data_IF_169531610679
#
_entry.id   IF_169531610679
#
_cell.length_a   1.000
_cell.length_b   1.000
_cell.length_c   1.000
_cell.angle_alpha   90.00
_cell.angle_beta   90.00
_cell.angle_gamma   90.00
#
_symmetry.space_group_name_H-M   'P 1'
#
loop_
_entity.id
_entity.type
_entity.pdbx_description
1 polymer ?
#
# COMPACT_ATOMS: atom_id res chain seq x y z
N UNK A 1 13.98 -13.83 0.56
CA UNK A 1 12.91 -13.36 -0.89
C UNK A 1 11.34 -12.99 0.06
N UNK A 2 10.82 -13.29 0.56
CA UNK A 2 9.48 -13.52 0.77
C UNK A 2 9.19 -12.67 2.07
N UNK A 3 10.47 -12.26 2.37
CA UNK A 3 10.19 -11.47 3.89
C UNK A 3 10.45 -9.76 3.71
N UNK A 4 11.44 -9.81 2.57
CA UNK A 4 11.66 -8.51 1.73
C UNK A 4 10.53 -7.89 1.13
N UNK A 5 10.04 -8.55 0.75
CA UNK A 5 8.84 -8.17 -0.12
C UNK A 5 7.80 -7.84 0.53
N UNK A 6 7.58 -8.69 1.50
CA UNK A 6 6.91 -8.11 2.68
C UNK A 6 6.76 -7.18 3.47
N UNK A 7 7.74 -6.88 3.28
CA UNK A 7 8.10 -5.70 4.56
C UNK A 7 8.32 -4.63 3.59
N UNK A 8 8.76 -4.38 2.20
CA UNK A 8 8.63 -3.22 1.70
C UNK A 8 6.99 -3.07 1.25
N UNK A 9 5.64 -4.13 0.87
CA UNK A 9 4.67 -4.47 1.06
C UNK A 9 3.81 -3.63 2.20
N UNK A 10 4.51 -3.60 3.79
CA UNK A 10 4.16 -2.70 4.63
C UNK A 10 4.39 -1.48 4.68
N UNK A 11 5.55 -1.38 4.06
CA UNK A 11 6.07 0.05 4.25
C UNK A 11 5.44 1.35 2.86
N UNK A 12 4.89 0.24 2.38
CA UNK A 12 4.03 0.82 0.95
C UNK A 12 2.67 0.99 1.53
N UNK A 13 2.01 0.34 2.20
CA UNK A 13 0.80 0.22 2.71
C UNK A 13 0.65 1.67 3.92
N UNK A 14 1.62 1.90 4.79
CA UNK A 14 2.06 2.72 5.43
C UNK A 14 2.25 4.43 5.02
N UNK A 15 3.11 4.36 3.84
CA UNK A 15 3.21 5.04 2.65
C UNK A 15 1.75 5.90 2.33
N UNK A 16 1.21 5.07 2.54
CA UNK A 16 -0.15 5.58 1.36
C UNK A 16 -1.48 5.83 2.27
N UNK A 17 -1.26 5.07 3.53
CA UNK A 17 -2.18 5.64 4.62
C UNK A 17 -1.36 7.34 4.76
N UNK A 18 -0.24 7.92 5.55
CA UNK A 18 0.49 9.24 5.18
C UNK A 18 -0.31 9.91 4.49
N UNK A 19 -0.15 9.65 3.04
CA UNK A 19 -0.39 10.46 2.09
C UNK A 19 -1.80 10.66 2.40
N UNK A 20 -3.04 9.72 2.30
CA UNK A 20 -4.27 9.63 2.56
C UNK A 20 -4.65 10.96 3.35
N UNK A 21 -3.89 10.66 4.79
CA UNK A 21 -3.86 11.15 5.94
C UNK A 21 -3.73 13.20 5.33
N UNK A 22 -2.65 13.57 4.76
CA UNK A 22 -2.51 14.66 4.49
C UNK A 22 -3.33 15.20 3.39
N UNK A 23 -3.97 14.22 2.25
CA UNK A 23 -4.79 14.88 1.29
C UNK A 23 -6.01 14.96 2.46
N UNK A 24 -6.64 14.41 3.26
CA UNK A 24 -7.80 14.74 4.04
C UNK A 24 -7.64 16.17 4.76
N UNK A 25 -6.06 16.49 5.16
CA UNK A 25 -6.02 17.41 5.62
C UNK A 25 -6.36 18.67 5.09
N UNK A 26 -5.46 18.68 3.75
CA UNK A 26 -5.72 19.62 3.03
C UNK A 26 -6.96 20.06 1.91
N UNK A 27 -7.28 18.70 2.07
CA UNK A 27 -9.41 19.01 1.75
C UNK A 27 -10.20 19.49 2.70
N UNK A 28 -9.75 19.17 3.74
CA UNK A 28 -10.78 19.92 5.29
C UNK A 28 -9.85 21.40 5.78
N UNK A 29 -9.22 21.62 5.10
CA UNK A 29 -8.83 23.21 5.23
C UNK A 29 -8.79 23.74 4.65
N UNK A 30 -9.84 23.77 3.49
CA UNK A 30 -10.21 24.23 2.23
C UNK A 30 -11.64 25.11 2.94
N UNK A 31 -11.24 26.51 3.16
CA UNK A 31 -11.82 27.60 3.25
C UNK A 31 -10.94 29.09 2.85
N UNK A 32 -9.62 28.78 2.25
CA UNK A 32 -9.21 30.24 2.01
C UNK A 32 -7.97 29.74 1.08
N UNK A 33 -7.20 28.88 0.76
CA UNK A 33 -5.96 29.31 0.12
C UNK A 33 -5.74 27.85 -1.11
N UNK A 34 -5.58 28.67 -2.42
CA UNK A 34 -5.01 27.82 -3.51
C UNK A 34 -4.06 27.53 -3.27
N UNK A 35 -3.56 26.33 -3.44
CA UNK A 35 -2.33 24.85 -3.53
C UNK A 35 -1.77 25.06 -2.05
N UNK A 36 -2.87 24.61 -1.65
CA UNK A 36 -1.96 23.57 -0.29
C UNK A 36 -1.11 22.44 -0.87
N UNK A 37 -0.18 22.21 -0.64
CA UNK A 37 0.73 20.90 -0.44
C UNK A 37 0.93 20.18 0.09
N UNK A 38 1.20 19.04 0.01
CA UNK A 38 1.60 18.29 0.70
C UNK A 38 2.66 18.85 1.81
N UNK A 39 2.61 18.66 3.12
CA UNK A 39 3.88 19.33 4.40
C UNK A 39 5.18 18.93 3.85
N UNK A 40 6.16 19.95 3.77
CA UNK A 40 7.78 19.46 3.33
C UNK A 40 8.73 18.51 3.98
N UNK A 41 8.08 18.22 5.55
CA UNK A 41 8.50 17.17 6.35
C UNK A 41 8.40 16.01 6.42
N UNK A 42 6.86 15.94 5.61
CA UNK A 42 5.81 14.45 5.42
C UNK A 42 6.93 14.35 4.12
N UNK A 43 7.05 15.06 3.08
CA UNK A 43 7.56 14.67 2.07
C UNK A 43 8.54 14.19 1.98
N UNK A 44 9.71 14.81 3.15
CA UNK A 44 10.77 14.18 2.71
C UNK A 44 11.30 12.84 3.47
N UNK A 45 10.39 12.73 4.20
CA UNK A 45 10.27 11.81 4.97
C UNK A 45 10.00 10.53 4.16
N UNK A 46 8.64 10.41 3.52
CA UNK A 46 7.75 9.53 2.82
C UNK A 46 8.86 9.25 1.21
N UNK A 47 10.01 10.47 1.15
CA UNK A 47 10.61 10.64 0.13
C UNK A 47 12.16 9.26 0.03
N UNK A 48 12.30 9.77 1.65
CA UNK A 48 13.53 8.89 1.71
C UNK A 48 13.23 7.43 2.22
N UNK A 49 11.60 7.62 2.33
CA UNK A 49 11.52 5.22 3.18
C UNK A 49 11.36 5.32 1.35
N UNK A 50 10.56 5.45 0.41
CA UNK A 50 10.35 5.06 -0.92
C UNK A 50 11.58 4.72 -1.31
N UNK A 51 12.62 5.79 -1.34
CA UNK A 51 14.07 5.48 -1.66
C UNK A 51 14.79 4.27 -1.16
N UNK A 52 14.60 4.38 0.09
CA UNK A 52 14.72 3.01 0.70
C UNK A 52 14.44 1.52 0.18
N UNK A 53 12.58 1.59 0.21
CA UNK A 53 12.60 0.62 -0.74
C UNK A 53 12.55 0.20 -2.18
N UNK A 54 13.03 1.09 -2.76
CA UNK A 54 13.18 0.96 -4.40
C UNK A 54 14.39 0.36 -3.91
N UNK A 55 15.78 0.47 -3.61
CA UNK A 55 16.99 0.07 -3.09
C UNK A 55 17.06 -1.16 -2.97
N UNK A 56 15.86 -1.78 -1.89
CA UNK A 56 15.49 -3.23 -1.46
C UNK A 56 14.61 -3.74 -2.53
N UNK A 57 13.91 -3.29 -3.66
CA UNK A 57 13.23 -4.09 -4.45
C UNK A 57 14.19 -4.39 -5.64
N UNK A 58 15.11 -3.26 -5.76
CA UNK A 58 15.79 -3.84 -6.90
C UNK A 58 17.27 -4.42 -6.56
N UNK A 59 17.43 -4.81 -5.19
CA UNK A 59 18.68 -5.89 -4.75
C UNK A 59 17.65 -7.14 -4.20
N UNK A 60 16.07 -6.97 -4.38
CA UNK A 60 15.51 -8.51 -4.03
C UNK A 60 15.40 -9.12 -5.69
N UNK A 61 15.74 -8.53 -6.41
CA UNK A 61 16.02 -9.85 -7.80
C UNK A 61 17.67 -9.94 -7.35
N UNK A 62 17.50 -11.48 -7.47
CA UNK A 62 18.46 -12.58 -6.96
C UNK A 62 19.72 -12.13 -8.85
N UNK A 63 20.86 -11.74 -8.39
CA UNK A 63 22.08 -11.94 -9.14
C UNK A 63 22.12 -12.80 -10.00
N UNK A 64 21.24 -14.46 -9.77
CA UNK A 64 21.19 -15.42 -10.30
C UNK A 64 20.41 -15.60 -11.20
N UNK A 65 19.28 -15.03 -11.76
CA UNK A 65 17.88 -15.02 -12.18
C UNK A 65 17.96 -13.79 -12.66
N UNK A 66 18.15 -12.99 -13.32
CA UNK A 66 17.87 -11.69 -14.17
C UNK A 66 16.26 -11.71 -14.88
N UNK A 67 15.46 -12.98 -14.82
CA UNK A 67 14.30 -13.03 -14.90
C UNK A 67 12.94 -13.07 -14.03
N UNK A 68 13.38 -13.02 -12.63
CA UNK A 68 12.66 -13.33 -11.79
C UNK A 68 11.73 -11.94 -11.25
N UNK A 69 11.38 -11.04 -12.50
CA UNK A 69 10.66 -9.85 -12.06
C UNK A 69 8.99 -10.90 -11.99
N UNK A 70 8.94 -11.02 -10.87
CA UNK A 70 7.11 -11.49 -10.25
C UNK A 70 6.53 -10.31 -11.00
N UNK A 71 5.25 -10.73 -11.05
CA UNK A 71 4.36 -9.06 -10.96
C UNK A 71 4.02 -8.74 -9.75
N UNK A 72 4.43 -9.44 -8.58
CA UNK A 72 4.41 -8.40 -7.56
C UNK A 72 5.45 -7.90 -7.56
N UNK A 73 6.84 -7.77 -8.26
CA UNK A 73 7.84 -6.45 -8.27
C UNK A 73 7.39 -5.58 -9.40
N UNK A 74 6.35 -5.99 -10.27
CA UNK A 74 5.77 -4.97 -10.79
C UNK A 74 4.89 -4.82 -10.22
N UNK A 75 3.16 -4.84 -9.34
CA UNK A 75 2.98 -4.27 -8.50
C UNK A 75 3.69 -3.41 -7.19
N UNK A 76 4.19 -3.42 -6.40
CA UNK A 76 5.62 -3.10 -6.02
C UNK A 76 5.95 -1.62 -6.49
N UNK A 77 6.64 -2.01 -7.80
CA UNK A 77 7.26 -1.03 -8.64
C UNK A 77 6.24 0.35 -8.90
N UNK A 78 4.93 0.05 -9.65
CA UNK A 78 4.34 0.58 -9.84
C UNK A 78 3.78 1.36 -8.61
N UNK A 79 3.14 1.34 -7.43
CA UNK A 79 3.35 1.73 -6.17
C UNK A 79 4.14 2.41 -5.72
N UNK A 80 5.23 2.39 -5.80
CA UNK A 80 6.26 3.36 -5.69
C UNK A 80 6.47 4.60 -6.77
N UNK A 81 5.73 4.30 -8.22
CA UNK A 81 6.15 5.31 -9.24
C UNK A 81 5.04 6.09 -8.68
N UNK A 82 3.51 5.78 -8.92
CA UNK A 82 2.00 6.49 -8.60
C UNK A 82 2.41 7.25 -6.83
N UNK A 83 3.10 7.02 -6.17
CA UNK A 83 3.63 7.66 -4.53
C UNK A 83 4.34 8.51 -4.88
N UNK A 84 5.50 8.78 -5.92
CA UNK A 84 6.42 9.79 -5.99
C UNK A 84 5.52 10.79 -7.00
N UNK A 85 4.97 10.84 -8.02
CA UNK A 85 4.25 11.19 -8.55
C UNK A 85 2.90 12.08 -7.93
N UNK A 86 2.25 11.76 -7.13
CA UNK A 86 1.87 12.08 -6.23
C UNK A 86 2.72 12.97 -5.07
N UNK A 87 3.19 12.81 -4.51
CA UNK A 87 3.95 13.94 -3.44
C UNK A 87 4.51 14.84 -4.63
N UNK A 88 4.79 14.43 -5.99
CA UNK A 88 5.81 16.20 -6.79
C UNK A 88 4.72 16.60 -7.63
N UNK A 89 3.23 16.29 -7.51
CA UNK A 89 2.43 16.54 -8.23
C UNK A 89 2.09 17.72 -7.31
N UNK A 90 1.73 19.48 -8.09
CA UNK A 90 1.15 20.26 -7.68
C UNK A 90 -0.34 20.05 -7.70
N UNK A 91 -0.63 19.28 -7.29
CA UNK A 91 -1.93 18.21 -7.54
C UNK A 91 -3.61 18.97 -7.10
N UNK A 92 -4.18 19.44 -8.60
CA UNK A 92 -5.32 20.14 -8.69
C UNK A 92 -6.12 19.52 -7.80
N UNK A 93 -7.20 20.20 -7.30
CA UNK A 93 -8.06 19.04 -5.52
C UNK A 93 -8.66 17.79 -6.61
N UNK A 94 -9.33 18.35 -7.82
CA UNK A 94 -9.71 17.13 -8.51
C UNK A 94 -9.11 15.73 -8.39
N UNK A 95 -8.08 16.18 -8.91
CA UNK A 95 -6.66 14.66 -8.99
C UNK A 95 -6.75 14.04 -7.85
N UNK A 96 -6.76 14.84 -6.08
CA UNK A 96 -6.45 14.37 -5.01
C UNK A 96 -7.92 13.56 -5.00
N UNK A 97 -8.85 13.93 -5.60
CA UNK A 97 -10.70 13.19 -4.95
C UNK A 97 -10.35 11.78 -5.71
N UNK A 98 -9.81 11.94 -7.12
CA UNK A 98 -9.87 10.55 -7.91
C UNK A 98 -8.92 9.81 -7.26
N UNK A 99 -7.32 10.10 -6.69
CA UNK A 99 -6.53 9.70 -6.11
C UNK A 99 -7.04 9.13 -5.03
N UNK A 100 -7.91 9.40 -4.00
CA UNK A 100 -8.64 9.55 -2.68
C UNK A 100 -9.53 7.95 -3.05
N UNK A 101 -10.51 8.26 -3.66
CA UNK A 101 -11.22 6.73 -4.37
C UNK A 101 -10.65 6.03 -4.70
N UNK A 102 -9.82 6.21 -5.36
CA UNK A 102 -9.25 4.93 -5.77
C UNK A 102 -8.24 3.94 -4.73
N UNK A 103 -7.55 5.13 -4.03
CA UNK A 103 -6.54 4.34 -2.79
C UNK A 103 -8.13 3.51 -1.77
N UNK A 104 -8.98 4.34 -1.42
CA UNK A 104 -9.85 3.81 -0.80
C UNK A 104 -10.69 2.40 -0.92
N UNK A 105 -11.04 2.67 -2.54
CA UNK A 105 -11.53 1.48 -3.15
C UNK A 105 -10.44 0.32 -2.95
N UNK A 106 -9.47 0.43 -3.36
CA UNK A 106 -8.21 -1.10 -3.19
C UNK A 106 -7.75 -1.13 -1.66
N UNK A 107 -8.30 -0.08 -0.47
CA UNK A 107 -8.09 -0.34 0.53
C UNK A 107 -9.66 -1.27 1.26
N UNK A 108 -10.99 -0.87 0.84
CA UNK A 108 -12.00 -1.69 1.12
C UNK A 108 -11.73 -3.03 0.45
N UNK A 109 -10.99 -3.52 -0.57
CA UNK A 109 -10.80 -4.71 -1.50
C UNK A 109 -10.03 -5.57 -0.72
N UNK A 110 -8.71 -5.11 -0.14
CA UNK A 110 -7.71 -5.70 0.38
C UNK A 110 -8.58 -6.05 2.34
N UNK A 111 -9.45 -5.45 2.87
CA UNK A 111 -9.99 -5.44 4.10
C UNK A 111 -11.23 -6.59 4.08
N UNK A 112 -11.74 -6.40 2.66
CA UNK A 112 -12.67 -7.67 2.27
C UNK A 112 -11.87 -8.88 1.84
N UNK A 113 -10.29 -8.91 1.16
CA UNK A 113 -10.06 -10.11 1.38
C UNK A 113 -9.65 -10.53 2.31
N UNK A 114 -8.81 -9.73 2.85
CA UNK A 114 -8.35 -9.97 4.70
C UNK A 114 -10.05 -10.34 5.43
N UNK A 115 -10.62 -10.18 5.18
CA UNK A 115 -11.97 -10.64 6.36
C UNK A 115 -11.80 -12.00 5.86
N UNK A 116 -12.83 -12.18 4.58
CA UNK A 116 -12.50 -13.77 3.50
C UNK A 116 -11.69 -14.57 3.84
N UNK A 117 -10.40 -14.64 4.00
CA UNK A 117 -9.40 -15.41 4.51
C UNK A 117 -9.11 -15.79 5.55
N UNK A 118 -10.08 -15.01 6.49
CA UNK A 118 -9.50 -15.17 7.94
C UNK A 118 -11.08 -16.08 8.49
N UNK A 119 -12.14 -15.58 7.32
CA UNK A 119 -13.49 -16.86 7.97
C UNK A 119 -13.28 -17.78 7.24
N UNK A 120 -12.41 -18.26 6.02
CA UNK A 120 -12.13 -19.57 5.12
C UNK A 120 -10.88 -20.60 6.33
N UNK A 121 -10.00 -19.51 7.07
CA UNK A 121 -9.23 -20.30 7.73
C UNK A 121 -10.04 -20.74 9.16
N UNK A 122 -10.78 -20.05 10.13
CA UNK A 122 -11.81 -20.21 10.78
C UNK A 122 -12.73 -21.42 10.42
N UNK A 123 -13.64 -21.52 9.08
CA UNK A 123 -14.04 -22.53 9.16
C UNK A 123 -13.37 -23.66 8.91
N UNK A 124 -12.17 -23.60 8.24
CA UNK A 124 -11.31 -24.75 8.34
C UNK A 124 -10.73 -25.42 9.40
N UNK A 125 -11.12 -24.70 10.67
CA UNK A 125 -10.15 -25.25 11.82
C UNK A 125 -11.80 -25.57 12.77
N UNK A 126 -13.17 -25.52 11.95
CA UNK A 126 -14.02 -25.64 12.90
C UNK A 126 -14.58 -26.65 12.33
N UNK A 127 -14.36 -27.12 10.75
CA UNK A 127 -14.51 -28.55 10.58
C UNK A 127 -13.29 -29.54 10.51
N UNK A 128 -12.08 -29.12 10.57
CA UNK A 128 -11.40 -30.18 11.29
C UNK A 128 -11.58 -30.57 13.13
N UNK A 129 -12.62 -29.76 14.17
CA UNK A 129 -12.37 -30.47 15.20
C UNK A 129 -14.23 -30.93 15.05
N UNK A 130 -14.69 -30.79 13.92
CA UNK A 130 -16.19 -31.50 14.10
C UNK A 130 -15.80 -33.13 13.43
N UNK A 131 -14.81 -33.39 12.92
CA UNK A 131 -14.27 -34.54 11.78
C UNK A 131 -13.62 -35.33 13.18
N UNK A 132 -12.75 -34.95 13.94
CA UNK A 132 -12.11 -35.91 15.32
C UNK A 132 -13.34 -35.56 16.45
N UNK A 133 -14.07 -35.16 16.46
CA UNK A 133 -15.17 -35.37 18.03
C UNK A 133 -16.28 -36.17 16.48
N UNK A 134 -16.71 -36.66 15.42
CA UNK A 134 -17.32 -37.88 14.90
C UNK A 134 -16.68 -38.88 14.95
N UNK A 135 -14.98 -39.37 15.13
CA UNK A 135 -14.62 -39.89 15.35
C UNK A 135 -13.61 -40.84 16.11
N UNK A 136 -14.45 -40.24 17.20
CA UNK A 136 -14.14 -41.10 19.00
C UNK A 136 -15.60 -41.77 19.06
#
# INVERSE_FOLDING_TARGET
MSDELSWIESGLDHAEAKLLEEFARIRNTLSAYRNNTIDDEVKESLTAMLGRMTRELEHSGSTENLSLTTERHEDLRSRMVTLRQLMDGRLPTAYLEEAHESFESRRRAIEEEKKKRRSRVSNRRAAALLKTTAAS
#
